data_IF_428120354468
#
_entry.id   IF_428120354468
#
_cell.length_a   1.000
_cell.length_b   1.000
_cell.length_c   1.000
_cell.angle_alpha   90.00
_cell.angle_beta   90.00
_cell.angle_gamma   90.00
#
_symmetry.space_group_name_H-M   'P 1'
#
loop_
_entity.id
_entity.type
_entity.pdbx_description
1 polymer ?
#
# COMPACT_ATOMS: atom_id res chain seq x y z
N UNK A 1 15.29 35.33 -5.05
CA UNK A 1 15.17 33.25 -4.97
C UNK A 1 15.92 33.26 -5.99
N UNK A 2 17.27 32.52 -5.62
CA UNK A 2 18.02 32.36 -6.71
C UNK A 2 17.44 30.42 -6.98
N UNK A 3 17.30 30.31 -8.32
CA UNK A 3 17.15 29.08 -8.82
C UNK A 3 18.30 27.69 -8.71
N UNK A 4 18.99 28.27 -7.76
CA UNK A 4 20.37 27.12 -7.51
C UNK A 4 19.78 26.54 -6.15
N UNK A 5 19.10 27.47 -5.25
CA UNK A 5 18.56 27.02 -4.04
C UNK A 5 17.79 26.19 -3.85
N UNK A 6 16.26 26.89 -5.09
CA UNK A 6 15.17 25.76 -5.78
C UNK A 6 15.41 23.98 -5.71
N UNK A 7 16.46 24.43 -6.71
CA UNK A 7 17.21 22.94 -7.26
C UNK A 7 17.86 22.10 -6.36
N UNK A 8 18.72 22.90 -4.78
CA UNK A 8 18.90 21.88 -4.17
C UNK A 8 17.98 21.37 -3.00
N UNK A 9 17.37 22.01 -2.81
CA UNK A 9 15.26 21.92 -2.20
C UNK A 9 15.22 20.59 -2.21
N UNK A 10 14.89 20.86 -4.14
CA UNK A 10 14.33 19.41 -4.52
C UNK A 10 14.95 18.27 -4.66
N UNK A 11 16.14 18.35 -4.87
CA UNK A 11 17.21 17.20 -4.99
C UNK A 11 17.23 16.49 -3.29
N UNK A 12 17.24 17.21 -2.09
CA UNK A 12 16.87 16.79 -0.43
C UNK A 12 15.72 16.64 -1.03
N UNK A 13 14.54 17.13 -0.46
CA UNK A 13 13.16 16.36 -0.63
C UNK A 13 12.88 15.10 -1.36
N UNK A 14 13.29 15.00 -2.55
CA UNK A 14 13.17 13.98 -3.49
C UNK A 14 14.28 12.50 -3.22
N UNK A 15 15.14 12.84 -2.12
CA UNK A 15 16.15 11.70 -1.22
C UNK A 15 15.52 11.66 -0.26
N UNK A 16 15.32 12.17 0.68
CA UNK A 16 14.61 12.14 2.23
C UNK A 16 13.70 11.16 1.76
N UNK A 17 12.49 11.54 1.44
CA UNK A 17 10.98 11.37 1.30
C UNK A 17 10.73 10.00 0.88
N UNK A 18 11.24 9.41 -0.02
CA UNK A 18 11.10 7.52 -0.72
C UNK A 18 11.63 6.71 0.40
N UNK A 19 12.93 7.23 1.37
CA UNK A 19 13.60 6.47 2.33
C UNK A 19 13.01 6.68 3.67
N UNK A 20 12.05 7.42 4.14
CA UNK A 20 11.67 7.77 5.34
C UNK A 20 10.19 6.44 5.15
N UNK A 21 9.13 7.05 3.91
CA UNK A 21 8.09 6.51 3.26
C UNK A 21 8.25 4.84 3.31
N UNK A 22 9.43 4.61 2.99
CA UNK A 22 10.44 3.00 3.21
C UNK A 22 10.28 2.52 4.01
N UNK A 23 10.69 2.91 4.97
CA UNK A 23 11.09 2.20 6.40
C UNK A 23 10.03 2.16 7.28
N UNK A 24 9.37 3.76 7.02
CA UNK A 24 7.94 3.65 7.80
C UNK A 24 6.89 2.75 7.24
N UNK A 25 6.46 2.92 5.77
CA UNK A 25 5.58 2.27 5.27
C UNK A 25 5.91 0.65 5.57
N UNK A 26 6.99 0.14 5.55
CA UNK A 26 7.14 -1.28 5.41
C UNK A 26 7.34 -1.77 7.32
N UNK A 27 7.80 -0.83 8.04
CA UNK A 27 7.26 -1.20 9.58
C UNK A 27 5.96 -0.70 9.98
N UNK A 28 5.05 -0.50 8.97
CA UNK A 28 3.49 -0.33 9.10
C UNK A 28 2.87 -1.79 8.51
N UNK A 29 3.21 -2.24 7.84
CA UNK A 29 2.55 -3.14 6.87
C UNK A 29 3.17 -4.56 7.61
N UNK A 30 4.43 -4.34 8.19
CA UNK A 30 4.54 -5.96 8.96
C UNK A 30 3.79 -5.89 10.62
N UNK A 31 3.89 -4.56 11.19
CA UNK A 31 2.54 -4.19 12.55
C UNK A 31 1.55 -5.09 12.05
N UNK A 32 0.83 -4.47 10.70
CA UNK A 32 -0.81 -4.98 10.16
C UNK A 32 -0.61 -6.59 9.88
N UNK A 33 0.57 -6.89 9.27
CA UNK A 33 0.42 -8.41 8.77
C UNK A 33 0.53 -8.97 10.29
N UNK A 34 1.48 -9.04 11.58
CA UNK A 34 1.24 -9.04 12.72
C UNK A 34 0.42 -9.45 13.61
N UNK A 35 -0.49 -8.03 13.42
CA UNK A 35 -1.71 -7.84 14.21
C UNK A 35 -3.04 -8.44 13.10
N UNK A 36 -3.30 -8.58 12.02
CA UNK A 36 -3.98 -9.66 11.12
C UNK A 36 -3.73 -10.82 11.78
N UNK A 37 -2.74 -11.72 11.62
CA UNK A 37 -2.26 -12.93 11.74
C UNK A 37 -2.59 -13.74 13.03
N UNK A 38 -2.92 -12.06 14.38
CA UNK A 38 -3.44 -12.70 15.83
C UNK A 38 -5.01 -13.41 15.72
N UNK A 39 -4.70 -14.91 16.35
CA UNK A 39 -5.46 -15.83 16.21
C UNK A 39 -7.17 -15.41 16.57
N UNK A 40 -7.15 -13.98 17.18
CA UNK A 40 -8.64 -13.46 17.50
C UNK A 40 -9.10 -12.86 16.45
N UNK A 41 -8.58 -12.16 15.29
CA UNK A 41 -9.46 -11.36 14.27
C UNK A 41 -9.29 -12.52 13.16
N UNK A 42 -8.87 -13.49 13.28
CA UNK A 42 -8.64 -14.53 12.00
C UNK A 42 -9.99 -15.67 11.89
N UNK A 43 -10.76 -15.27 13.30
CA UNK A 43 -12.63 -15.44 13.17
C UNK A 43 -13.24 -15.28 12.32
N UNK A 44 -13.03 -13.69 12.04
CA UNK A 44 -14.11 -12.58 11.71
C UNK A 44 -13.41 -12.90 9.99
N UNK A 45 -13.98 -12.98 9.04
CA UNK A 45 -14.31 -12.78 7.60
C UNK A 45 -13.33 -11.21 7.30
N UNK A 46 -13.76 -10.22 8.20
CA UNK A 46 -13.12 -8.99 7.21
C UNK A 46 -11.78 -9.00 8.28
N UNK A 47 -11.57 -9.53 8.70
CA UNK A 47 -9.64 -9.83 9.12
C UNK A 47 -8.62 -10.32 8.31
N UNK A 48 -9.47 -10.90 7.29
CA UNK A 48 -8.65 -11.91 5.95
C UNK A 48 -8.97 -10.66 5.12
N UNK A 49 -10.05 -9.84 4.54
CA UNK A 49 -9.89 -9.08 3.78
C UNK A 49 -8.88 -7.51 3.91
N UNK A 50 -8.74 -7.32 5.46
CA UNK A 50 -7.41 -6.52 5.71
C UNK A 50 -5.78 -7.10 5.84
N UNK A 51 -5.58 -8.43 6.07
CA UNK A 51 -4.72 -8.64 5.75
C UNK A 51 -4.57 -8.69 4.07
N UNK A 52 -5.27 -8.92 3.08
CA UNK A 52 -5.06 -8.73 1.63
C UNK A 52 -4.65 -7.54 1.39
N UNK A 53 -5.56 -6.84 2.04
CA UNK A 53 -4.86 -5.24 1.58
C UNK A 53 -3.68 -4.65 2.14
N UNK A 54 -3.21 -5.12 2.87
CA UNK A 54 -2.22 -4.79 3.76
C UNK A 54 -0.58 -5.18 2.83
N UNK A 55 -0.93 -7.17 2.08
CA UNK A 55 -0.34 -7.50 1.45
C UNK A 55 -0.23 -6.95 0.03
N UNK A 56 -1.06 -6.51 -0.48
CA UNK A 56 -1.02 -5.42 -1.54
C UNK A 56 -0.14 -4.03 -1.43
N UNK A 57 -0.01 -3.63 -0.43
CA UNK A 57 0.18 -2.19 0.45
C UNK A 57 1.98 -2.50 0.08
N UNK A 58 1.91 -4.05 0.62
CA UNK A 58 3.57 -4.06 1.10
C UNK A 58 4.27 -4.30 0.15
N UNK A 59 3.50 -5.16 -1.19
CA UNK A 59 3.89 -5.42 -2.60
C UNK A 59 4.13 -4.27 -3.25
N UNK A 60 3.12 -2.89 -2.80
CA UNK A 60 3.07 -1.85 -3.57
C UNK A 60 4.22 -0.84 -3.39
N UNK A 61 4.55 -0.78 -2.03
CA UNK A 61 6.03 -0.78 -1.61
C UNK A 61 6.78 -1.04 -2.05
N UNK A 62 7.39 -1.90 -1.81
CA UNK A 62 8.75 -3.06 -2.30
C UNK A 62 8.86 -2.95 -3.65
N UNK A 63 7.93 -3.30 -4.44
CA UNK A 63 8.17 -2.83 -6.22
C UNK A 63 8.06 -1.42 -6.57
N UNK A 64 7.15 -0.53 -6.08
CA UNK A 64 6.64 0.82 -7.14
C UNK A 64 8.25 1.85 -6.21
N UNK A 65 8.04 1.37 -4.95
CA UNK A 65 9.35 2.69 -4.44
C UNK A 65 9.82 2.39 -4.19
N UNK A 66 10.64 0.87 -4.00
CA UNK A 66 11.79 0.46 -4.08
C UNK A 66 12.75 0.29 -5.89
N UNK A 67 12.06 0.48 -6.55
CA UNK A 67 11.90 0.76 -7.98
C UNK A 67 12.35 2.09 -8.83
N UNK A 68 11.76 2.80 -7.72
CA UNK A 68 11.59 4.20 -7.24
C UNK A 68 13.33 4.90 -7.59
N UNK A 69 13.41 4.42 -6.13
CA UNK A 69 14.55 4.78 -5.30
C UNK A 69 15.84 4.14 -6.46
N UNK A 70 15.77 3.10 -6.47
CA UNK A 70 17.18 2.37 -8.20
C UNK A 70 17.02 3.25 -9.04
N UNK A 71 16.25 3.23 -9.56
CA UNK A 71 16.58 4.62 -10.92
C UNK A 71 16.99 5.82 -10.31
N UNK A 72 16.31 6.32 -9.08
CA UNK A 72 17.14 7.82 -9.05
C UNK A 72 18.07 7.68 -8.02
N UNK A 73 18.20 7.03 -7.52
CA UNK A 73 20.18 7.00 -6.78
C UNK A 73 20.83 6.24 -7.96
N UNK A 74 20.97 5.07 -8.62
CA UNK A 74 21.76 3.78 -9.27
C UNK A 74 22.12 5.16 -10.58
N UNK A 75 21.65 5.46 -11.14
CA UNK A 75 20.87 5.94 -12.28
C UNK A 75 20.84 4.97 -12.95
N UNK A 76 19.76 4.07 -12.90
CA UNK A 76 19.88 2.55 -13.53
C UNK A 76 18.75 2.79 -14.67
N UNK A 77 19.34 1.91 -15.98
CA UNK A 77 18.73 2.65 -17.16
C UNK A 77 17.84 1.21 -17.50
N UNK A 78 17.39 0.61 -16.56
CA UNK A 78 16.25 -0.20 -16.42
C UNK A 78 15.19 0.18 -17.03
N UNK A 79 14.48 1.15 -16.59
CA UNK A 79 13.39 1.85 -17.46
C UNK A 79 13.62 2.03 -18.65
N UNK A 80 14.68 2.81 -19.57
CA UNK A 80 15.53 3.08 -20.80
C UNK A 80 15.54 1.30 -21.39
N UNK A 81 16.11 0.32 -21.13
CA UNK A 81 16.47 -0.88 -21.17
C UNK A 81 15.26 -1.94 -21.45
N UNK A 82 14.50 -1.68 -20.53
CA UNK A 82 13.01 -2.49 -20.89
C UNK A 82 11.60 -1.92 -20.67
N UNK A 83 11.07 -1.42 -21.84
CA UNK A 83 9.72 -1.13 -22.16
C UNK A 83 8.97 -1.66 -21.35
N UNK A 84 9.03 -2.85 -21.32
CA UNK A 84 8.04 -3.71 -20.99
C UNK A 84 8.06 -3.77 -18.93
N UNK A 85 8.94 -3.87 -18.06
CA UNK A 85 9.18 -3.11 -17.03
C UNK A 85 8.61 -1.40 -16.68
N UNK A 86 9.00 -0.87 -17.39
CA UNK A 86 8.67 0.52 -17.06
C UNK A 86 7.03 0.59 -17.13
N UNK A 87 6.36 -0.21 -18.62
CA UNK A 87 4.95 -0.15 -18.46
C UNK A 87 4.13 -0.94 -17.24
N UNK A 88 4.64 -1.85 -16.69
CA UNK A 88 4.02 -2.83 -16.02
C UNK A 88 4.44 -2.32 -14.45
N UNK A 89 5.68 -1.62 -14.46
CA UNK A 89 5.71 -1.05 -13.21
C UNK A 89 4.82 0.34 -13.38
N UNK A 90 4.09 1.03 -14.06
CA UNK A 90 3.48 2.09 -14.16
C UNK A 90 1.76 0.96 -13.48
N UNK A 91 1.52 0.51 -14.68
CA UNK A 91 0.59 -0.59 -14.55
C UNK A 91 0.50 -1.03 -12.65
N UNK A 92 1.36 -2.10 -11.88
CA UNK A 92 1.10 -1.76 -10.59
C UNK A 92 1.20 -0.64 -10.24
N UNK A 93 1.96 0.29 -9.81
CA UNK A 93 1.43 1.49 -8.76
C UNK A 93 0.36 2.10 -9.48
N UNK A 94 -0.53 2.04 -9.80
CA UNK A 94 -1.56 2.36 -10.41
C UNK A 94 -2.79 1.42 -9.58
N UNK A 95 -3.00 0.15 -10.03
CA UNK A 95 -3.81 -1.01 -9.93
C UNK A 95 -3.34 -1.58 -8.28
N UNK A 96 -2.38 -1.88 -7.64
CA UNK A 96 -2.39 -1.80 -6.37
C UNK A 96 -2.73 -1.45 -5.39
N UNK A 97 -2.91 -0.01 -5.34
CA UNK A 97 -3.85 1.25 -4.35
C UNK A 97 -4.96 1.09 -4.34
N UNK A 98 -5.85 0.52 -5.89
CA UNK A 98 -6.96 0.35 -6.33
C UNK A 98 -7.43 -0.67 -5.55
N UNK A 99 -7.07 -2.16 -5.96
CA UNK A 99 -6.95 -3.35 -5.66
C UNK A 99 -6.91 -3.01 -3.48
N UNK A 100 -6.23 -2.33 -2.87
CA UNK A 100 -6.20 -2.66 -1.62
C UNK A 100 -7.27 -1.86 -1.08
N UNK A 101 -7.61 -0.47 -1.89
CA UNK A 101 -9.16 0.39 -1.34
C UNK A 101 -9.89 -0.84 -1.53
N UNK A 102 -10.24 -1.54 -2.49
CA UNK A 102 -11.48 -2.29 -2.78
C UNK A 102 -11.71 -2.89 -1.81
N UNK A 103 -10.29 -4.05 -1.43
CA UNK A 103 -10.68 -4.63 -0.06
C UNK A 103 -11.20 -4.09 1.07
N UNK A 104 -10.72 -3.00 1.23
CA UNK A 104 -11.13 -2.04 2.18
C UNK A 104 -12.77 -1.90 2.38
N UNK A 105 -13.20 -1.41 1.54
CA UNK A 105 -14.57 -1.44 0.82
C UNK A 105 -15.07 -2.39 1.25
N UNK A 106 -14.51 -3.81 0.81
CA UNK A 106 -15.26 -5.15 0.89
C UNK A 106 -15.63 -5.39 2.45
N UNK A 107 -14.51 -5.11 3.14
CA UNK A 107 -14.32 -5.32 4.46
C UNK A 107 -15.69 -4.69 5.23
N UNK A 108 -16.07 -3.32 5.05
CA UNK A 108 -16.54 -2.83 5.72
C UNK A 108 -18.16 -2.74 4.98
N UNK A 109 -18.49 -3.39 3.59
CA UNK A 109 -19.54 -3.59 3.37
C UNK A 109 -19.95 -5.36 4.33
N UNK A 110 -19.14 -6.03 4.14
CA UNK A 110 -19.02 -7.13 5.09
C UNK A 110 -19.84 -7.23 6.24
N UNK A 111 -19.14 -6.28 7.22
CA UNK A 111 -19.65 -5.92 8.23
C UNK A 111 -20.77 -5.34 8.71
N UNK A 112 -21.39 -4.29 7.61
CA UNK A 112 -22.29 -3.48 7.62
C UNK A 112 -23.77 -5.00 7.47
N UNK A 113 -23.41 -5.50 6.75
CA UNK A 113 -24.02 -6.90 6.29
C UNK A 113 -24.48 -7.98 7.83
N UNK A 114 -23.81 -7.75 7.76
CA UNK A 114 -23.38 -8.80 9.21
C UNK A 114 -23.94 -7.84 10.54
N UNK A 115 -23.67 -6.56 10.46
CA UNK A 115 -24.74 -6.13 11.68
C UNK A 115 -26.00 -5.56 11.21
N UNK A 116 -26.42 -5.59 10.36
CA UNK A 116 -27.82 -5.47 9.82
C UNK A 116 -29.01 -6.87 10.08
N UNK A 117 -28.06 -7.55 9.81
CA UNK A 117 -28.77 -9.21 10.47
C UNK A 117 -28.97 -9.30 11.75
N UNK A 118 -27.96 -8.86 12.84
CA UNK A 118 -28.03 -8.94 14.06
C UNK A 118 -29.35 -8.11 14.41
N UNK A 119 -29.27 -6.91 13.93
CA UNK A 119 -30.58 -5.85 14.38
C UNK A 119 -31.91 -6.73 14.08
N UNK A 120 -31.97 -7.03 12.51
CA UNK A 120 -33.26 -7.51 12.26
C UNK A 120 -33.57 -8.94 13.04
N UNK A 121 -32.72 -9.63 13.62
CA UNK A 121 -32.92 -10.79 14.73
C UNK A 121 -33.29 -10.10 16.05
N UNK A 122 -32.92 -9.01 16.42
CA UNK A 122 -32.97 -8.66 17.49
C UNK A 122 -34.55 -7.94 18.23
N UNK A 123 -35.06 -7.10 16.63
CA UNK A 123 -36.41 -6.64 16.65
C UNK A 123 -37.55 -7.79 16.63
N UNK A 124 -37.12 -8.87 16.27
CA UNK A 124 -38.20 -10.02 15.53
C UNK A 124 -38.25 -10.98 17.16
N UNK A 125 -37.42 -10.51 18.42
CA UNK A 125 -37.49 -11.36 19.66
C UNK A 125 -38.69 -10.21 20.54
#
# INVERSE_FOLDING_TARGET
MDITSIKNLRTSITFITPYIMLILGNIGCICNFLTFTAKQLRQNSCGWYFLMSALFDFIFLNIGLFTKLASEQYGSTLDDTNIIWCRMRAFLTWVLPCISTDYIVLASLDRCLSTSTFLVKYCTE
#
